data_IF_038259469242
#
_entry.id   IF_038259469242
#
_cell.length_a   1.000
_cell.length_b   1.000
_cell.length_c   1.000
_cell.angle_alpha   90.00
_cell.angle_beta   90.00
_cell.angle_gamma   90.00
#
_symmetry.space_group_name_H-M   'P 1'
#
loop_
_entity.id
_entity.type
_entity.pdbx_description
1 polymer ?
#
# COMPACT_ATOMS: atom_id res chain seq x y z
N UNK A 1 0.30 9.86 21.15
CA UNK A 1 -1.00 9.06 21.52
C UNK A 1 -1.02 7.53 22.90
N UNK A 2 -1.13 7.22 23.46
CA UNK A 2 -1.34 5.88 24.08
C UNK A 2 -0.69 5.05 23.39
N UNK A 3 -0.12 3.92 23.59
CA UNK A 3 0.22 2.67 22.64
C UNK A 3 -1.49 2.09 22.23
N UNK A 4 -2.06 1.99 23.52
CA UNK A 4 -3.42 1.36 23.40
C UNK A 4 -4.78 2.30 22.76
N UNK A 5 -4.35 3.49 21.91
CA UNK A 5 -5.30 4.52 21.40
C UNK A 5 -5.05 3.86 19.98
N UNK A 6 -3.99 3.35 19.83
CA UNK A 6 -3.11 3.18 17.80
C UNK A 6 -4.24 1.86 17.46
N UNK A 7 -5.10 2.21 16.80
CA UNK A 7 -5.38 0.74 15.92
C UNK A 7 -4.28 0.28 14.44
N UNK A 8 -3.56 -0.67 15.29
CA UNK A 8 -2.46 -1.36 13.99
C UNK A 8 -2.89 -2.77 13.83
N UNK A 9 -2.05 -3.41 12.82
CA UNK A 9 -2.77 -4.78 12.26
C UNK A 9 -1.29 -5.21 11.62
N UNK A 10 -0.37 -6.51 11.88
CA UNK A 10 0.70 -6.95 11.16
C UNK A 10 0.27 -8.05 10.07
N UNK A 11 0.30 -7.87 8.60
CA UNK A 11 0.12 -8.27 7.56
C UNK A 11 1.35 -9.72 7.06
N UNK A 12 1.13 -10.71 7.46
CA UNK A 12 2.21 -11.63 6.98
C UNK A 12 2.09 -12.37 5.27
N UNK A 13 0.91 -11.71 4.84
CA UNK A 13 0.54 -12.30 3.49
C UNK A 13 0.46 -11.69 2.63
N UNK A 14 1.27 -10.07 2.40
CA UNK A 14 0.66 -9.15 1.57
C UNK A 14 1.50 -9.69 0.25
N UNK A 15 0.35 -9.37 -0.78
CA UNK A 15 0.90 -9.83 -1.97
C UNK A 15 1.38 -8.39 -2.43
N UNK A 16 3.06 -8.90 -3.27
CA UNK A 16 4.01 -7.47 -4.12
C UNK A 16 2.95 -7.37 -5.51
N UNK A 17 2.17 -6.32 -5.89
CA UNK A 17 1.46 -6.69 -7.25
C UNK A 17 1.91 -5.10 -8.07
N UNK A 18 3.08 -5.03 -8.97
CA UNK A 18 3.39 -3.99 -9.85
C UNK A 18 2.54 -3.59 -10.68
N UNK A 19 1.53 -4.24 -10.69
CA UNK A 19 -0.13 -3.62 -11.27
C UNK A 19 -0.84 -3.28 -10.39
N UNK A 20 -0.90 -2.95 -9.58
CA UNK A 20 -1.83 -2.57 -8.84
C UNK A 20 -0.95 -0.76 -8.44
N UNK A 21 -1.49 0.59 -8.47
CA UNK A 21 -1.21 1.13 -7.85
C UNK A 21 -0.22 2.25 -7.08
N UNK A 22 -1.17 1.80 -5.99
CA UNK A 22 -1.21 1.67 -4.29
C UNK A 22 -1.63 0.95 -3.53
N UNK A 23 -1.31 1.25 -2.52
CA UNK A 23 -1.89 -0.12 -0.77
C UNK A 23 -3.12 -0.70 -1.38
N UNK A 24 -3.65 -1.60 -1.44
CA UNK A 24 -4.66 -2.04 -1.54
C UNK A 24 -5.35 -3.01 0.02
N UNK A 25 -6.37 -2.60 0.65
CA UNK A 25 -6.79 -3.52 1.49
C UNK A 25 -8.20 -4.41 1.72
N UNK A 26 -8.54 -5.36 2.06
CA UNK A 26 -9.38 -6.21 2.38
C UNK A 26 -10.23 -4.85 2.92
N UNK A 27 -11.92 -5.39 3.31
CA UNK A 27 -12.85 -4.31 4.06
C UNK A 27 -12.78 -4.08 5.77
N UNK A 28 -12.64 -5.78 5.94
CA UNK A 28 -12.05 -5.88 7.03
C UNK A 28 -10.75 -5.23 7.89
N UNK A 29 -10.00 -5.34 7.11
CA UNK A 29 -8.44 -5.00 7.28
C UNK A 29 -8.41 -3.11 7.48
N UNK A 30 -9.21 -2.29 6.15
CA UNK A 30 -9.78 -0.78 6.30
C UNK A 30 -10.48 -0.30 7.70
N UNK A 31 -11.73 -1.32 8.07
CA UNK A 31 -12.84 -1.34 9.21
C UNK A 31 -12.28 -1.50 10.57
N UNK A 32 -10.99 -2.92 10.63
CA UNK A 32 -10.20 -2.80 11.89
C UNK A 32 -9.32 -1.64 12.36
N UNK A 33 -8.60 -1.19 10.94
CA UNK A 33 -7.79 0.33 11.11
C UNK A 33 -8.85 1.20 11.19
N UNK A 34 -9.89 1.07 11.01
CA UNK A 34 -10.40 2.20 10.68
C UNK A 34 -10.07 3.67 10.10
N UNK A 35 -9.68 3.39 8.76
CA UNK A 35 -9.40 4.51 7.97
C UNK A 35 -10.87 5.26 7.58
N UNK A 36 -10.76 6.41 7.18
CA UNK A 36 -11.31 7.15 7.04
C UNK A 36 -11.79 7.14 5.26
N UNK A 37 -12.72 6.64 4.76
CA UNK A 37 -13.28 6.97 3.04
C UNK A 37 -12.84 8.69 3.04
N UNK A 38 -12.29 8.47 2.10
CA UNK A 38 -11.29 9.76 1.18
C UNK A 38 -12.38 10.07 0.00
N UNK A 39 -12.57 9.14 -1.07
CA UNK A 39 -12.89 9.45 -2.01
C UNK A 39 -13.76 7.96 -2.38
N UNK A 40 -14.56 8.45 -3.45
CA UNK A 40 -15.07 7.05 -4.30
C UNK A 40 -14.90 7.59 -5.28
N UNK A 41 -13.86 6.48 -6.32
CA UNK A 41 -14.04 6.97 -8.03
C UNK A 41 -14.61 5.72 -8.78
N UNK A 42 -14.68 6.00 -9.77
CA UNK A 42 -15.59 5.12 -11.15
C UNK A 42 -14.44 4.06 -11.71
N UNK A 43 -14.23 2.86 -11.94
CA UNK A 43 -13.23 2.08 -12.35
C UNK A 43 -13.64 1.12 -13.26
N UNK A 44 -13.24 0.90 -14.15
CA UNK A 44 -13.24 -0.11 -15.43
C UNK A 44 -13.01 -1.53 -14.85
N UNK A 45 -14.27 -2.16 -14.38
CA UNK A 45 -13.74 -3.98 -14.69
C UNK A 45 -14.27 -4.41 -15.71
N UNK A 46 -14.24 -6.05 -15.81
CA UNK A 46 -14.23 -6.63 -16.84
C UNK A 46 -15.58 -6.89 -17.30
N UNK A 47 -16.52 -6.54 -15.69
CA UNK A 47 -18.15 -6.36 -15.65
C UNK A 47 -18.75 -4.91 -16.40
N UNK A 48 -18.01 -4.25 -16.59
CA UNK A 48 -18.34 -2.61 -17.03
C UNK A 48 -17.64 -1.68 -15.81
N UNK A 49 -18.41 -0.68 -15.47
CA UNK A 49 -18.08 0.39 -14.77
C UNK A 49 -18.44 0.23 -13.50
N UNK A 50 -17.36 0.04 -12.43
CA UNK A 50 -17.91 -0.32 -11.17
C UNK A 50 -17.48 0.87 -10.58
N UNK A 51 -17.28 0.74 -9.15
CA UNK A 51 -17.14 1.93 -8.41
C UNK A 51 -15.52 1.64 -7.64
N UNK A 52 -14.94 2.29 -7.27
CA UNK A 52 -13.71 1.76 -6.10
C UNK A 52 -14.08 2.69 -5.04
N UNK A 53 -13.46 2.43 -3.44
CA UNK A 53 -13.53 2.97 -2.42
C UNK A 53 -11.84 3.44 -2.33
N UNK A 54 -11.69 4.56 -2.17
CA UNK A 54 -10.39 5.01 -1.15
C UNK A 54 -10.14 5.65 0.23
N UNK A 55 -9.44 5.12 0.90
CA UNK A 55 -8.96 5.76 2.38
C UNK A 55 -7.85 6.32 2.41
N UNK A 56 -7.60 7.12 3.23
CA UNK A 56 -6.71 8.37 3.66
C UNK A 56 -5.64 7.62 4.99
N UNK A 57 -4.55 8.27 4.76
CA UNK A 57 -3.92 8.23 6.34
C UNK A 57 -3.45 6.25 6.46
N UNK A 58 -3.05 5.54 5.17
CA UNK A 58 -2.86 4.36 5.94
C UNK A 58 -1.59 4.82 5.92
N UNK A 59 -1.03 4.51 7.52
CA UNK A 59 0.77 4.49 7.72
C UNK A 59 0.85 2.76 7.61
N UNK A 60 1.78 2.49 6.88
CA UNK A 60 2.58 1.47 6.63
C UNK A 60 4.03 1.37 7.21
N UNK A 61 4.25 0.39 8.04
CA UNK A 61 5.80 -0.25 7.91
C UNK A 61 6.26 -1.14 7.28
N UNK A 62 7.56 -1.05 6.41
CA UNK A 62 7.90 -2.05 5.74
C UNK A 62 9.48 -1.96 5.47
N UNK A 63 9.75 -3.51 6.26
CA UNK A 63 11.47 -3.65 5.68
C UNK A 63 12.29 -2.02 6.75
N UNK A 64 11.72 -1.65 7.65
CA UNK A 64 12.49 -0.94 8.58
C UNK A 64 12.58 0.84 8.08
N UNK A 65 11.46 0.93 7.40
CA UNK A 65 11.02 2.30 6.20
C UNK A 65 9.65 2.49 6.92
N UNK A 66 8.94 3.40 6.62
CA UNK A 66 7.78 4.09 7.30
C UNK A 66 7.22 5.25 5.85
N UNK A 67 5.52 5.26 5.82
CA UNK A 67 5.15 5.84 4.88
C UNK A 67 3.43 5.51 5.11
N UNK A 68 3.30 7.09 4.57
CA UNK A 68 1.58 7.31 4.72
C UNK A 68 1.03 7.06 3.61
N UNK A 69 0.27 6.27 3.18
CA UNK A 69 -0.79 6.33 1.68
C UNK A 69 -1.73 5.92 1.68
N UNK A 70 -2.41 6.72 0.49
CA UNK A 70 -4.29 6.10 0.18
C UNK A 70 -4.22 4.93 0.08
N UNK A 71 -5.21 4.34 0.51
CA UNK A 71 -5.34 2.71 0.23
C UNK A 71 -6.71 2.49 -0.63
N UNK A 72 -6.73 1.50 -1.27
CA UNK A 72 -7.69 1.40 -2.41
C UNK A 72 -8.18 -0.36 -1.31
N UNK A 73 -10.01 -0.24 -1.52
CA UNK A 73 -10.23 -1.16 -0.83
C UNK A 73 -10.67 -1.94 -2.27
N UNK A 74 -10.28 -3.73 -1.65
CA UNK A 74 -10.32 -4.56 -2.84
C UNK A 74 -11.88 -5.44 -1.83
N UNK A 75 -12.16 -6.35 -3.10
CA UNK A 75 -13.33 -7.14 -3.11
C UNK A 75 -13.06 -7.91 -2.29
N UNK A 76 -14.25 -8.16 -1.42
CA UNK A 76 -13.50 -9.08 -0.29
C UNK A 76 -13.49 -10.71 -0.39
N UNK A 77 -12.17 -11.04 0.60
CA UNK A 77 -11.45 -12.32 0.63
C UNK A 77 -10.17 -12.73 -0.05
N UNK A 78 -9.99 -11.10 -1.08
CA UNK A 78 -8.80 -11.02 -1.40
C UNK A 78 -7.19 -10.71 -0.35
N UNK A 79 -6.40 -11.17 -0.67
CA UNK A 79 -5.37 -10.55 0.02
C UNK A 79 -4.91 -9.32 0.19
N UNK A 80 -4.14 -8.26 0.90
CA UNK A 80 -3.66 -7.20 0.63
C UNK A 80 -2.83 -7.06 -0.17
N UNK A 81 -2.24 -5.87 -0.80
CA UNK A 81 -1.71 -5.84 -2.47
C UNK A 81 -0.65 -4.65 -2.02
N UNK A 82 0.16 -4.85 -2.08
CA UNK A 82 1.42 -3.86 -2.07
C UNK A 82 1.56 -3.46 -3.60
N UNK A 83 1.39 -2.12 -4.15
CA UNK A 83 1.39 -1.19 -5.21
C UNK A 83 2.85 -0.74 -5.54
N UNK A 84 3.20 -0.22 -6.69
CA UNK A 84 3.96 0.56 -6.88
C UNK A 84 4.86 1.95 -6.45
N UNK A 85 3.29 2.82 -5.88
CA UNK A 85 3.61 4.03 -5.04
C UNK A 85 4.39 3.93 -3.94
N UNK A 86 3.83 2.94 -2.78
CA UNK A 86 4.46 2.79 -1.71
C UNK A 86 5.75 2.11 -1.68
N UNK A 87 6.34 1.18 -3.02
CA UNK A 87 7.49 0.82 -2.90
C UNK A 87 8.40 1.42 -3.62
N UNK A 88 8.12 2.43 -4.56
CA UNK A 88 8.98 3.57 -4.53
C UNK A 88 9.12 4.56 -3.86
N UNK A 89 8.23 4.94 -2.96
CA UNK A 89 8.35 6.61 -2.20
C UNK A 89 8.82 5.59 -0.99
N UNK A 90 8.86 4.17 -0.57
CA UNK A 90 10.08 3.56 0.44
C UNK A 90 11.09 3.21 0.08
N UNK A 91 11.40 3.04 -1.59
CA UNK A 91 12.85 3.33 -1.92
C UNK A 91 13.18 1.43 -1.96
N UNK A 92 12.03 0.72 -2.31
CA UNK A 92 12.22 -0.86 -1.99
C UNK A 92 12.16 -0.91 -3.54
N UNK A 93 13.22 -2.04 -3.98
CA UNK A 93 13.09 -2.50 -5.72
C UNK A 93 13.02 -4.25 -5.40
N UNK A 94 12.61 -4.93 -6.46
CA UNK A 94 12.30 -5.89 -6.71
C UNK A 94 13.24 -6.73 -6.82
N UNK A 95 13.50 -7.97 -6.60
CA UNK A 95 14.72 -8.76 -7.27
C UNK A 95 13.91 -10.27 -7.21
N UNK A 96 12.52 -9.84 -8.39
CA UNK A 96 12.15 -11.56 -8.77
C UNK A 96 12.90 -12.28 -9.55
N UNK A 97 13.95 -12.54 -9.41
CA UNK A 97 15.50 -13.41 -9.27
C UNK A 97 15.27 -14.34 -8.10
N UNK A 98 15.41 -13.76 -7.12
CA UNK A 98 15.81 -14.44 -6.18
C UNK A 98 14.45 -14.23 -5.11
N UNK A 99 13.68 -13.90 -5.26
CA UNK A 99 12.42 -13.53 -4.57
C UNK A 99 12.44 -12.39 -3.40
N UNK A 100 13.00 -11.48 -3.42
CA UNK A 100 13.58 -10.58 -2.07
C UNK A 100 12.90 -9.23 -3.03
N UNK A 101 12.84 -8.81 -1.44
CA UNK A 101 13.01 -7.12 -1.48
C UNK A 101 14.14 -5.86 -1.10
N UNK A 102 14.56 -5.63 -2.03
CA UNK A 102 15.92 -4.65 -2.09
C UNK A 102 15.73 -3.27 -1.65
N UNK A 103 16.37 -2.85 -0.03
CA UNK A 103 16.18 -1.92 0.21
C UNK A 103 17.45 -0.65 -0.71
N UNK A 104 16.66 0.03 -1.56
CA UNK A 104 17.59 1.05 -2.27
C UNK A 104 18.25 2.09 -0.84
N UNK A 105 19.58 2.25 -0.99
CA UNK A 105 20.49 3.44 0.29
C UNK A 105 19.50 4.61 0.03
N UNK A 106 19.42 5.15 0.94
CA UNK A 106 19.13 7.52 0.85
C UNK A 106 20.07 7.79 0.84
N UNK A 107 20.82 7.47 -0.67
CA UNK A 107 21.56 8.42 -1.23
C UNK A 107 21.40 9.10 -2.65
N UNK A 108 21.50 10.29 -3.03
CA UNK A 108 21.39 11.08 -4.14
C UNK A 108 21.56 10.30 -5.53
N UNK A 109 22.27 9.23 -5.74
CA UNK A 109 22.11 8.38 -6.93
C UNK A 109 21.51 7.36 -7.10
N UNK A 110 21.08 6.88 -6.08
CA UNK A 110 20.28 5.43 -5.90
C UNK A 110 19.09 5.44 -5.11
N UNK A 111 18.11 6.38 -5.51
CA UNK A 111 16.87 6.94 -4.90
C UNK A 111 15.92 7.36 -5.95
N UNK A 112 14.55 6.89 -5.77
CA UNK A 112 13.69 7.02 -6.52
C UNK A 112 13.58 8.89 -5.94
N UNK A 113 13.84 9.67 -4.80
CA UNK A 113 13.57 10.61 -4.23
C UNK A 113 14.76 11.49 -5.13
N UNK A 114 14.00 12.30 -6.23
CA UNK A 114 14.96 13.49 -6.82
C UNK A 114 14.15 14.63 -6.86
N UNK A 115 15.14 15.64 -6.44
CA UNK A 115 14.91 17.10 -6.83
C UNK A 115 15.65 17.52 -7.79
N UNK A 116 14.89 18.56 -8.82
CA UNK A 116 16.03 19.36 -9.89
C UNK A 116 16.33 20.72 -9.56
#
# INVERSE_FOLDING_TARGET
MPPDQIRSVTLNNVLVDTGATTLCLPPQIIAQLGLSLLKEVDVETANGIGKARIFQDAKISLVGREGTFECLELPGGMNPLLGVIPLEALGIELDLKNQRLIVLPISPTQTYLTIL
#
